data_IF_238805657367
#
_entry.id   IF_238805657367
#
_cell.length_a   1.000
_cell.length_b   1.000
_cell.length_c   1.000
_cell.angle_alpha   90.00
_cell.angle_beta   90.00
_cell.angle_gamma   90.00
#
_symmetry.space_group_name_H-M   'P 1'
#
loop_
_entity.id
_entity.type
_entity.pdbx_description
1 polymer ?
#
# COMPACT_ATOMS: atom_id res chain seq x y z
N UNK A 1 4.73 13.12 3.41
CA UNK A 1 4.74 12.91 2.50
C UNK A 1 4.90 10.66 2.82
N UNK A 2 5.72 10.60 4.10
CA UNK A 2 6.17 9.05 4.37
C UNK A 2 5.09 8.27 5.20
N UNK A 3 4.04 8.85 5.80
CA UNK A 3 3.01 8.13 6.51
C UNK A 3 1.91 7.67 5.30
N UNK A 4 1.54 8.68 4.42
CA UNK A 4 0.60 8.28 3.44
C UNK A 4 0.74 7.48 2.39
N UNK A 5 1.44 6.00 2.39
CA UNK A 5 1.95 5.54 1.04
C UNK A 5 0.86 4.38 1.39
N UNK A 6 -0.53 4.55 1.27
CA UNK A 6 -1.70 3.93 1.25
C UNK A 6 -1.30 3.10 0.00
N UNK A 7 -1.13 3.62 -1.04
CA UNK A 7 -0.59 2.55 -2.51
C UNK A 7 -0.14 1.59 -2.11
N UNK A 8 1.11 1.56 -1.67
CA UNK A 8 2.01 0.29 -1.14
C UNK A 8 1.25 -0.92 -0.56
N UNK A 9 0.49 -0.49 0.57
CA UNK A 9 -0.44 -1.24 1.16
C UNK A 9 -1.29 -2.29 0.53
N UNK A 10 -2.07 -1.47 -0.19
CA UNK A 10 -2.98 -2.25 -1.67
C UNK A 10 -1.98 -2.91 -2.49
N UNK A 11 -0.98 -2.49 -2.78
CA UNK A 11 -0.31 -2.90 -3.79
C UNK A 11 0.18 -4.70 -3.21
N UNK A 12 0.87 -4.28 -2.11
CA UNK A 12 1.01 -5.71 -1.14
C UNK A 12 0.15 -6.89 -1.21
N UNK A 13 -0.98 -6.21 -0.80
CA UNK A 13 -2.20 -7.34 -0.70
C UNK A 13 -2.56 -7.69 -1.87
N UNK A 14 -2.83 -6.41 -3.00
CA UNK A 14 -3.26 -7.28 -4.53
C UNK A 14 -2.22 -8.09 -4.87
N UNK A 15 -0.84 -8.13 -4.91
CA UNK A 15 0.14 -8.89 -4.97
C UNK A 15 0.18 -10.14 -4.71
N UNK A 16 -0.01 -10.60 -3.62
CA UNK A 16 -0.01 -11.59 -2.86
C UNK A 16 -1.64 -12.40 -3.34
N UNK A 17 -2.77 -11.47 -2.86
CA UNK A 17 -3.95 -12.55 -3.70
C UNK A 17 -3.66 -12.92 -5.24
N UNK A 18 -2.97 -11.83 -6.22
CA UNK A 18 -2.87 -12.05 -7.52
C UNK A 18 -2.06 -13.74 -7.60
N UNK A 19 -1.12 -13.39 -6.61
CA UNK A 19 -0.05 -14.56 -6.68
C UNK A 19 -0.83 -16.29 -5.78
N UNK A 20 -1.71 -15.85 -4.98
CA UNK A 20 -2.41 -16.70 -4.76
C UNK A 20 -2.89 -17.60 -5.78
N UNK A 21 -4.28 -16.69 -6.41
CA UNK A 21 -4.81 -17.25 -7.34
C UNK A 21 -3.70 -18.04 -8.26
N UNK A 22 -2.87 -17.29 -8.89
CA UNK A 22 -2.08 -17.60 -10.05
C UNK A 22 -1.01 -19.37 -9.52
N UNK A 23 -1.18 -19.78 -8.34
CA UNK A 23 -1.26 -20.77 -7.97
C UNK A 23 -1.80 -21.61 -7.77
N UNK A 24 -3.04 -21.31 -7.72
CA UNK A 24 -4.15 -21.80 -6.58
C UNK A 24 -3.97 -22.28 -5.31
N UNK A 25 -3.22 -21.23 -4.79
CA UNK A 25 -3.34 -21.70 -3.10
C UNK A 25 -4.26 -21.06 -2.33
N UNK A 26 -4.74 -21.69 -1.54
CA UNK A 26 -6.20 -21.50 -0.42
C UNK A 26 -5.33 -20.76 0.46
N UNK A 27 -5.81 -19.34 0.53
CA UNK A 27 -4.98 -18.75 1.47
C UNK A 27 -5.13 -18.50 3.02
N UNK A 28 -6.81 -18.88 3.47
CA UNK A 28 -7.50 -19.25 4.15
C UNK A 28 -7.64 -18.04 4.88
N UNK A 29 -8.36 -17.78 6.40
CA UNK A 29 -9.09 -16.79 6.72
C UNK A 29 -7.62 -16.10 7.56
N UNK A 30 -6.63 -16.94 8.16
CA UNK A 30 -5.38 -16.73 9.04
C UNK A 30 -4.21 -16.02 7.68
N UNK A 31 -4.63 -16.80 6.80
CA UNK A 31 -3.66 -16.12 5.38
C UNK A 31 -4.11 -14.52 5.53
N UNK A 32 -5.18 -14.18 5.33
CA UNK A 32 -5.95 -13.22 4.99
C UNK A 32 -5.39 -12.11 6.29
N UNK A 33 -5.62 -12.51 7.18
CA UNK A 33 -4.89 -11.33 8.51
C UNK A 33 -3.44 -11.77 8.15
N UNK A 34 -3.05 -12.25 8.15
CA UNK A 34 -1.34 -12.48 8.26
C UNK A 34 -1.01 -11.45 6.67
N UNK A 35 -1.49 -11.22 5.78
CA UNK A 35 -1.26 -10.42 4.65
C UNK A 35 -1.52 -9.16 4.77
N UNK A 36 -2.72 -8.82 5.93
CA UNK A 36 -3.15 -7.55 5.97
C UNK A 36 -2.30 -6.74 7.05
N UNK A 37 -1.70 -7.48 7.63
CA UNK A 37 -0.79 -7.19 8.64
C UNK A 37 0.34 -6.94 8.25
N UNK A 38 1.22 -7.62 7.83
CA UNK A 38 1.92 -7.30 6.75
C UNK A 38 2.32 -6.55 6.23
N UNK A 39 1.38 -6.56 5.15
CA UNK A 39 1.21 -5.15 3.72
C UNK A 39 1.17 -3.96 5.10
N UNK A 40 0.26 -3.96 5.88
CA UNK A 40 0.76 -2.95 6.91
C UNK A 40 1.87 -1.99 7.25
N UNK A 41 2.24 -3.00 8.07
CA UNK A 41 3.34 -2.81 8.64
C UNK A 41 4.52 -2.59 7.90
N UNK A 42 4.49 -3.29 6.25
CA UNK A 42 5.20 -2.81 5.35
C UNK A 42 5.19 -1.69 5.00
N UNK A 43 3.85 -1.33 4.72
CA UNK A 43 3.78 0.41 4.09
C UNK A 43 4.23 1.09 4.85
N UNK A 44 4.53 1.15 6.21
CA UNK A 44 5.45 2.18 7.07
C UNK A 44 6.79 1.80 7.12
N UNK A 45 7.02 0.81 7.05
CA UNK A 45 9.02 0.52 6.66
C UNK A 45 9.29 0.58 5.80
N UNK A 46 8.48 1.06 4.45
CA UNK A 46 8.96 1.17 3.20
C UNK A 46 9.72 1.95 3.21
N UNK A 47 10.11 3.14 3.87
CA UNK A 47 10.37 4.71 4.35
C UNK A 47 12.29 4.15 3.97
N UNK A 48 12.51 3.24 5.04
CA UNK A 48 13.76 2.33 5.15
C UNK A 48 14.42 1.39 4.25
N UNK A 49 13.22 0.65 2.85
CA UNK A 49 13.89 -0.25 2.64
C UNK A 49 14.16 -0.17 0.69
N UNK A 50 15.20 -0.40 0.38
CA UNK A 50 15.39 -0.19 -0.86
C UNK A 50 14.29 -1.01 -1.92
N UNK A 51 13.26 -0.42 -2.37
CA UNK A 51 12.86 -0.44 -3.29
C UNK A 51 11.17 -1.71 -2.67
N UNK A 52 10.00 -1.50 -3.74
CA UNK A 52 8.46 -1.84 -3.27
C UNK A 52 8.83 -3.65 -3.33
N UNK A 53 9.27 -4.20 -4.18
CA UNK A 53 9.10 -5.41 -4.67
C UNK A 53 9.76 -6.40 -3.14
N UNK A 54 11.12 -5.80 -1.85
CA UNK A 54 11.19 -6.30 -1.17
C UNK A 54 9.98 -7.05 -0.22
N UNK A 55 9.26 -6.09 0.03
CA UNK A 55 8.25 -5.81 0.92
C UNK A 55 7.17 -6.93 0.44
N UNK A 56 7.06 -7.19 -0.69
CA UNK A 56 6.06 -7.97 -1.64
C UNK A 56 6.64 -9.58 -1.48
N UNK A 57 7.93 -9.60 -1.35
CA UNK A 57 8.42 -11.21 -0.63
C UNK A 57 7.77 -11.08 0.98
N UNK A 58 8.42 -10.33 1.49
CA UNK A 58 7.67 -10.29 3.06
C UNK A 58 6.32 -10.76 3.54
N UNK A 59 5.59 -9.98 2.52
CA UNK A 59 3.68 -10.59 2.61
C UNK A 59 3.65 -12.26 1.90
N UNK A 60 3.93 -12.41 0.70
CA UNK A 60 4.27 -13.45 0.37
C UNK A 60 4.60 -14.79 1.24
N UNK A 61 5.73 -14.75 1.82
CA UNK A 61 6.04 -15.90 2.80
C UNK A 61 4.89 -15.32 4.12
N UNK A 62 4.44 -14.56 4.28
CA UNK A 62 3.86 -14.76 5.82
C UNK A 62 2.25 -15.32 5.26
N UNK A 63 2.19 -15.05 4.25
CA UNK A 63 0.86 -15.85 3.93
C UNK A 63 1.10 -17.40 3.18
N UNK A 64 2.37 -18.06 3.04
CA UNK A 64 2.77 -18.92 2.75
C UNK A 64 2.32 -19.23 1.23
N UNK A 65 3.03 -18.13 0.38
CA UNK A 65 2.46 -18.01 -0.68
C UNK A 65 3.73 -18.24 -1.31
N UNK A 66 3.66 -18.93 -2.92
CA UNK A 66 5.07 -19.35 -3.39
C UNK A 66 5.60 -17.72 -4.03
N UNK A 67 6.99 -17.66 -3.93
CA UNK A 67 7.66 -16.78 -4.49
C UNK A 67 8.18 -16.63 -5.75
N UNK A 68 7.95 -17.95 -6.69
CA UNK A 68 8.27 -18.58 -7.88
C UNK A 68 7.76 -17.21 -8.66
N UNK A 69 6.55 -17.04 -9.13
CA UNK A 69 6.35 -15.56 -9.57
C UNK A 69 6.43 -14.41 -9.36
N UNK A 70 7.58 -13.82 -8.21
CA UNK A 70 8.17 -12.69 -8.14
C UNK A 70 8.88 -12.08 -9.66
N UNK A 71 9.86 -13.24 -10.54
CA UNK A 71 10.13 -12.49 -11.88
C UNK A 71 9.20 -11.75 -12.76
N UNK A 72 7.82 -12.31 -12.51
CA UNK A 72 6.71 -11.73 -13.12
C UNK A 72 6.67 -10.50 -13.05
N UNK A 73 6.62 -10.17 -11.44
CA UNK A 73 6.05 -8.97 -10.57
C UNK A 73 7.76 -7.99 -11.18
N UNK A 74 8.84 -8.39 -11.28
CA UNK A 74 9.93 -7.57 -11.83
C UNK A 74 9.88 -7.13 -12.97
N UNK A 75 9.04 -7.94 -14.25
CA UNK A 75 8.96 -7.42 -15.12
C UNK A 75 7.76 -6.00 -15.42
N UNK A 76 6.98 -5.87 -14.73
CA UNK A 76 5.88 -4.89 -14.54
C UNK A 76 6.28 -4.13 -13.49
N UNK A 77 7.29 -4.26 -12.07
CA UNK A 77 7.88 -3.35 -11.15
C UNK A 77 7.69 -1.93 -11.61
N UNK A 78 8.38 -1.39 -13.07
CA UNK A 78 8.25 -0.08 -13.30
C UNK A 78 6.94 0.58 -13.55
N UNK A 79 5.71 -0.24 -13.55
CA UNK A 79 4.67 0.14 -14.03
C UNK A 79 3.73 0.72 -13.17
N UNK A 80 3.80 -0.50 -11.92
CA UNK A 80 3.07 -0.30 -10.82
C UNK A 80 4.00 0.27 -9.78
N UNK A 81 4.96 0.91 -10.12
CA UNK A 81 5.83 2.02 -9.10
C UNK A 81 5.03 3.54 -9.42
N UNK A 82 4.96 3.55 -10.78
CA UNK A 82 5.11 4.79 -11.60
C UNK A 82 2.72 5.06 -10.54
N UNK A 83 2.39 3.90 -11.04
CA UNK A 83 0.74 3.89 -11.04
C UNK A 83 0.94 4.53 -8.87
N UNK A 84 1.39 3.68 -8.21
CA UNK A 84 1.42 4.27 -6.86
C UNK A 84 1.55 5.43 -6.71
N UNK A 85 2.74 6.13 -7.35
CA UNK A 85 3.17 7.23 -7.35
C UNK A 85 1.95 8.39 -7.12
N UNK A 86 1.46 7.85 -8.38
CA UNK A 86 0.53 8.64 -9.03
C UNK A 86 -0.45 8.61 -8.02
N UNK A 87 -0.73 7.85 -7.30
CA UNK A 87 -2.43 7.77 -6.52
C UNK A 87 -1.72 8.45 -5.26
N UNK A 88 -0.67 8.34 -4.43
CA UNK A 88 0.23 8.59 -3.23
C UNK A 88 -0.10 10.11 -3.42
N UNK A 89 0.34 10.93 -4.63
CA UNK A 89 0.95 12.33 -4.99
C UNK A 89 -1.15 12.85 -4.94
N UNK A 90 -2.13 12.21 -5.63
CA UNK A 90 -3.13 12.38 -5.45
C UNK A 90 -4.18 12.88 -4.59
N UNK A 91 -3.80 11.27 -3.58
CA UNK A 91 -4.33 11.23 -2.09
C UNK A 91 -3.85 12.45 -1.38
N UNK A 92 -2.68 12.78 -1.31
CA UNK A 92 -1.93 14.10 -0.58
C UNK A 92 -2.31 15.19 -1.17
N UNK A 93 -3.01 15.48 -2.26
CA UNK A 93 -3.20 16.47 -2.69
C UNK A 93 -4.83 17.18 -2.10
N UNK A 94 -5.32 16.02 -2.28
CA UNK A 94 -6.94 15.88 -2.06
C UNK A 94 -6.83 16.14 -0.40
N UNK A 95 -6.20 15.40 0.61
CA UNK A 95 -6.13 15.49 1.77
C UNK A 95 -5.84 17.21 2.22
N UNK A 96 -4.81 17.74 1.21
CA UNK A 96 -4.58 19.02 1.33
C UNK A 96 -5.95 20.40 1.32
N UNK A 97 -6.24 20.08 0.43
CA UNK A 97 -7.58 20.67 -0.40
C UNK A 97 -9.15 20.33 1.08
N UNK A 98 -9.03 18.91 1.54
CA UNK A 98 -9.92 19.26 3.01
C UNK A 98 -9.50 19.94 3.90
N UNK A 99 -8.13 19.65 3.85
CA UNK A 99 -7.49 20.10 5.27
C UNK A 99 -7.46 21.73 5.56
N UNK A 100 -7.42 22.75 4.31
CA UNK A 100 -7.48 23.61 3.72
C UNK A 100 -9.45 24.32 4.35
N UNK A 101 -10.17 23.09 3.71
CA UNK A 101 -12.10 23.78 4.23
C UNK A 101 -12.10 23.61 5.17
N UNK A 102 -11.27 22.39 6.14
CA UNK A 102 -11.30 22.57 7.51
C UNK A 102 -10.75 23.41 8.52
N UNK A 103 -9.97 23.89 8.11
CA UNK A 103 -8.90 24.99 8.83
C UNK A 103 -9.83 26.42 8.53
N UNK A 104 -10.39 26.89 7.00
CA UNK A 104 -11.12 27.96 6.79
C UNK A 104 -12.64 28.04 7.60
N UNK A 105 -13.56 26.60 8.20
CA UNK A 105 -14.38 26.22 8.59
C UNK A 105 -14.33 26.81 9.79
N UNK A 106 -13.18 26.28 10.93
CA UNK A 106 -12.75 26.86 12.14
C UNK A 106 -12.51 28.31 12.04
N UNK A 107 -11.36 28.66 11.75
CA UNK A 107 -11.12 30.11 11.68
C UNK A 107 -12.63 31.03 11.50
N UNK A 108 -13.13 30.55 11.00
CA UNK A 108 -15.20 31.10 10.66
C UNK A 108 -15.74 30.86 11.83
N UNK A 109 -15.19 30.24 12.90
CA UNK A 109 -16.13 29.92 14.36
C UNK A 109 -15.57 30.56 15.17
N UNK A 110 -14.13 30.66 14.90
CA UNK A 110 -13.13 31.57 16.18
C UNK A 110 -13.69 32.78 16.10
N UNK A 111 -13.67 33.34 14.97
CA UNK A 111 -13.82 35.13 14.29
C UNK A 111 -15.01 35.18 14.74
N UNK A 112 -16.14 34.52 14.71
CA UNK A 112 -17.40 34.93 15.13
C UNK A 112 -17.65 35.90 16.33
N UNK A 113 -18.49 36.94 16.61
CA UNK A 113 -18.32 37.96 17.16
C UNK A 113 -19.35 37.62 18.45
#
# INVERSE_FOLDING_TARGET
ATINMDGNSVYYSLAAVFFAQLFGVDIGPAGYAAIVLTATVGSIGQAGVPGPTLLVVAVLMAANIPVIGLPLLFGVDRLFDMLRTAVNITGDSSCAVIMEGINRSENRKTNAP
#
